data_IF_993332608084
#
_entry.id   IF_993332608084
#
_cell.length_a   1.000
_cell.length_b   1.000
_cell.length_c   1.000
_cell.angle_alpha   90.00
_cell.angle_beta   90.00
_cell.angle_gamma   90.00
#
_symmetry.space_group_name_H-M   'P 1'
#
loop_
_entity.id
_entity.type
_entity.pdbx_description
1 polymer ?
#
# COMPACT_ATOMS: atom_id res chain seq x y z
N UNK A 1 -5.47 -10.58 -13.25
CA UNK A 1 -5.82 -10.78 -12.18
C UNK A 1 -4.97 -10.45 -11.24
N UNK A 2 -4.75 -9.62 -10.12
CA UNK A 2 -3.71 -9.05 -9.53
C UNK A 2 -3.59 -9.90 -8.50
N UNK A 3 -2.14 -9.92 -8.05
CA UNK A 3 -1.66 -10.85 -7.01
C UNK A 3 -0.87 -9.89 -6.00
N UNK A 4 -1.59 -9.98 -4.51
CA UNK A 4 -1.11 -9.18 -3.46
C UNK A 4 -1.19 -10.22 -2.06
N UNK A 5 -0.31 -9.10 -1.30
CA UNK A 5 -0.22 -10.31 0.02
C UNK A 5 0.64 -9.23 0.88
N UNK A 6 0.24 -9.62 2.16
CA UNK A 6 0.14 -8.78 3.48
C UNK A 6 1.90 -8.73 3.71
N UNK A 7 2.02 -7.38 4.15
CA UNK A 7 2.88 -6.63 4.46
C UNK A 7 3.30 -6.60 5.92
N UNK A 8 2.65 -7.21 6.92
CA UNK A 8 2.61 -7.16 8.42
C UNK A 8 3.22 -8.88 8.87
N UNK A 9 3.61 -9.80 7.77
CA UNK A 9 4.11 -10.88 8.10
C UNK A 9 4.85 -11.05 9.45
N UNK A 10 5.78 -10.24 9.70
CA UNK A 10 7.07 -10.05 10.54
C UNK A 10 6.30 -9.69 11.78
N UNK A 11 5.17 -9.00 12.18
CA UNK A 11 4.87 -8.05 13.32
C UNK A 11 5.31 -9.14 14.70
N UNK A 12 5.38 -10.47 14.66
CA UNK A 12 5.56 -11.19 15.98
C UNK A 12 7.30 -11.26 16.46
N UNK A 13 7.96 -10.68 15.33
CA UNK A 13 8.97 -10.41 16.08
C UNK A 13 9.86 -9.04 16.56
N UNK A 14 10.19 -8.73 17.50
CA UNK A 14 10.96 -7.53 17.78
C UNK A 14 10.06 -6.48 18.24
N UNK A 15 8.83 -6.52 18.33
CA UNK A 15 7.63 -5.41 18.56
C UNK A 15 8.35 -5.00 19.68
N UNK A 16 8.68 -5.47 20.57
CA UNK A 16 8.72 -4.55 21.77
C UNK A 16 10.03 -3.64 21.52
N UNK A 17 10.74 -3.52 20.64
CA UNK A 17 12.46 -2.90 20.29
C UNK A 17 11.76 -1.68 18.82
N UNK A 18 11.02 -1.76 18.27
CA UNK A 18 10.71 -1.16 16.99
C UNK A 18 9.21 -0.87 16.96
N UNK A 19 9.92 0.95 17.13
CA UNK A 19 8.63 1.78 16.59
C UNK A 19 8.10 1.62 15.77
N UNK A 20 6.36 2.73 16.17
CA UNK A 20 5.61 2.23 14.75
C UNK A 20 6.40 2.95 13.95
N UNK A 21 7.30 3.45 13.83
CA UNK A 21 8.07 4.54 12.85
C UNK A 21 8.63 3.74 12.45
N UNK A 22 9.54 3.14 12.92
CA UNK A 22 10.46 1.87 12.36
C UNK A 22 9.77 0.92 10.93
N UNK A 23 8.75 0.43 11.87
CA UNK A 23 8.28 -0.43 11.22
C UNK A 23 7.41 0.15 9.66
N UNK A 24 6.80 1.22 10.16
CA UNK A 24 6.18 2.18 9.29
C UNK A 24 7.36 2.06 7.31
N UNK A 25 8.50 3.01 8.42
CA UNK A 25 9.87 3.02 7.32
C UNK A 25 9.99 1.63 6.49
N UNK A 26 10.05 0.61 7.44
CA UNK A 26 10.49 -0.77 6.52
C UNK A 26 9.86 -1.35 5.99
N UNK A 27 8.64 -1.31 6.15
CA UNK A 27 7.33 -1.62 5.01
C UNK A 27 7.55 -0.75 4.04
N UNK A 28 7.66 0.25 3.39
CA UNK A 28 7.78 1.22 2.28
C UNK A 28 8.58 0.35 1.98
N UNK A 29 10.33 0.19 2.25
CA UNK A 29 11.30 -0.06 1.76
C UNK A 29 11.15 -1.26 1.36
N UNK A 30 10.68 -2.35 1.86
CA UNK A 30 10.78 -3.80 1.62
C UNK A 30 9.19 -4.07 0.80
N UNK A 31 8.75 -3.02 0.06
CA UNK A 31 7.29 -3.37 -0.74
C UNK A 31 7.30 -2.20 -1.73
N UNK A 32 7.83 -2.82 -3.12
CA UNK A 32 7.92 -1.70 -4.29
C UNK A 32 6.57 -0.77 -4.46
N UNK A 33 5.47 -1.83 -3.70
CA UNK A 33 3.76 -1.36 -4.68
C UNK A 33 2.97 -1.64 -3.23
N UNK A 34 3.17 -0.62 -2.24
CA UNK A 34 2.22 -0.59 -0.91
C UNK A 34 1.10 -0.21 -1.30
N UNK A 35 0.09 -0.61 -0.63
CA UNK A 35 -1.35 -0.29 -0.19
C UNK A 35 -1.20 0.30 1.31
N UNK A 36 -1.79 0.92 2.04
CA UNK A 36 -2.21 1.17 3.09
C UNK A 36 -3.59 1.29 3.29
N UNK A 37 -4.42 0.25 3.45
CA UNK A 37 -5.97 0.80 3.25
C UNK A 37 -6.68 0.17 4.82
N UNK A 38 -8.16 0.37 4.73
CA UNK A 38 -8.89 -0.31 5.66
C UNK A 38 -9.89 -1.72 5.28
N UNK A 39 -9.20 -2.55 6.01
CA UNK A 39 -9.49 -3.58 5.36
C UNK A 39 -8.37 -4.70 4.79
N UNK A 40 -8.89 -5.42 3.57
CA UNK A 40 -7.86 -6.19 2.64
C UNK A 40 -8.52 -6.22 1.40
N UNK A 41 -7.71 -6.63 0.55
CA UNK A 41 -8.58 -6.35 -0.86
C UNK A 41 -9.50 -7.16 -0.90
N UNK A 42 -9.45 -8.17 -0.76
CA UNK A 42 -10.54 -9.24 -0.47
C UNK A 42 -11.52 -8.37 -0.06
N UNK A 43 -11.45 -7.64 1.37
CA UNK A 43 -12.73 -7.50 2.09
C UNK A 43 -12.61 -6.07 2.66
N UNK A 44 -12.79 -5.27 2.08
CA UNK A 44 -12.46 -3.76 1.89
C UNK A 44 -13.33 -3.46 2.85
N UNK A 45 -12.96 -3.04 4.02
CA UNK A 45 -13.79 -2.40 5.02
C UNK A 45 -14.41 -0.95 4.75
N UNK A 46 -13.85 -0.47 3.73
CA UNK A 46 -14.62 1.16 3.44
C UNK A 46 -14.91 1.33 2.01
N UNK A 47 -15.65 2.19 1.22
CA UNK A 47 -15.51 2.05 0.03
C UNK A 47 -14.55 2.99 -0.87
N UNK A 48 -13.77 4.48 0.21
CA UNK A 48 -12.44 4.14 -0.95
C UNK A 48 -11.32 3.08 -0.99
N UNK A 49 -11.25 2.66 0.33
CA UNK A 49 -10.48 1.19 0.11
C UNK A 49 -10.95 0.35 -0.87
N UNK A 50 -12.15 0.10 -0.69
CA UNK A 50 -12.60 -0.69 -2.17
C UNK A 50 -11.89 -0.40 -3.43
N UNK A 51 -12.21 0.92 -3.59
CA UNK A 51 -12.10 1.82 -5.12
C UNK A 51 -10.91 1.07 -5.40
N UNK A 52 -9.89 2.02 -4.44
CA UNK A 52 -8.34 1.78 -4.38
C UNK A 52 -7.56 0.47 -4.54
N UNK A 53 -8.04 -0.66 -3.89
CA UNK A 53 -7.60 -1.60 -4.22
C UNK A 53 -7.61 -2.45 -5.56
N UNK A 54 -9.45 -1.81 -5.90
CA UNK A 54 -9.25 -2.75 -7.29
C UNK A 54 -8.91 -1.94 -8.03
N UNK A 55 -8.82 -0.82 -8.33
CA UNK A 55 -8.35 -0.56 -9.40
C UNK A 55 -6.66 -0.66 -9.50
N UNK A 56 -5.71 -0.74 -8.20
CA UNK A 56 -4.70 -1.58 -8.38
C UNK A 56 -4.76 -3.64 -8.50
N UNK A 57 -5.78 -4.07 -8.35
CA UNK A 57 -5.88 -5.26 -8.59
C UNK A 57 -6.23 -5.41 -10.31
N UNK A 58 -7.13 -4.33 -10.97
CA UNK A 58 -6.94 -4.39 -12.21
C UNK A 58 -5.66 -4.38 -13.02
N UNK A 59 -4.48 -4.08 -12.22
CA UNK A 59 -3.87 -3.78 -13.12
C UNK A 59 -2.50 -4.58 -13.27
N UNK A 60 -3.18 -5.65 -12.92
CA UNK A 60 -2.74 -7.28 -12.92
C UNK A 60 -1.18 -7.83 -12.92
N UNK A 61 -0.80 -6.70 -11.33
CA UNK A 61 1.01 -6.77 -11.00
C UNK A 61 0.29 -7.33 -9.57
N UNK A 62 1.54 -7.73 -9.14
CA UNK A 62 1.17 -7.83 -7.70
C UNK A 62 1.63 -6.80 -6.13
N UNK A 63 0.96 -6.50 -5.69
CA UNK A 63 1.54 -5.69 -4.65
C UNK A 63 0.93 -5.95 -2.92
N UNK A 64 1.61 -4.87 -2.06
CA UNK A 64 1.47 -5.29 -0.36
C UNK A 64 0.47 -4.63 -0.33
N UNK A 65 -0.30 -4.90 0.52
CA UNK A 65 -1.17 -4.12 1.69
C UNK A 65 -0.60 -4.36 2.74
N UNK A 66 -1.14 -3.35 4.28
CA UNK A 66 -1.33 -3.43 5.05
C UNK A 66 -2.91 -3.07 5.35
N UNK A 67 -3.08 -3.91 6.46
CA UNK A 67 -4.94 -3.27 7.35
C UNK A 67 -4.86 -2.34 8.33
N UNK A 68 -4.75 -1.48 7.98
CA UNK A 68 -4.97 -0.45 9.14
C UNK A 68 -5.60 -0.19 10.18
N UNK A 69 -6.82 -1.17 10.29
CA UNK A 69 -7.88 -1.39 11.03
C UNK A 69 -7.45 -2.73 12.22
N UNK A 70 -6.13 -3.33 11.70
CA UNK A 70 -5.35 -4.26 12.76
C UNK A 70 -3.68 -3.63 12.78
N UNK A 71 -3.70 -2.67 12.06
CA UNK A 71 -2.75 -2.01 13.18
C UNK A 71 -2.92 -0.68 13.03
N UNK A 72 -3.67 -0.08 14.50
CA UNK A 72 -4.00 1.24 14.64
C UNK A 72 -2.82 2.04 15.39
N UNK A 73 -2.09 1.53 15.28
CA UNK A 73 -0.25 2.24 15.96
C UNK A 73 -0.28 3.24 14.22
N UNK A 74 -0.20 2.67 13.03
CA UNK A 74 0.58 2.72 12.22
C UNK A 74 -0.84 3.40 11.23
N UNK A 75 -1.95 3.35 11.88
CA UNK A 75 -3.06 4.08 11.61
C UNK A 75 -3.09 5.75 12.03
N UNK A 76 -2.37 5.43 13.37
CA UNK A 76 -2.54 6.80 14.25
C UNK A 76 -0.65 7.98 13.57
N UNK A 77 0.03 6.99 13.13
CA UNK A 77 1.29 7.67 12.86
C UNK A 77 1.59 7.83 11.61
N UNK A 78 0.90 7.30 10.12
CA UNK A 78 1.40 6.96 8.94
C UNK A 78 0.83 8.33 8.62
N UNK A 79 -0.58 8.76 8.93
CA UNK A 79 -0.83 10.27 8.55
C UNK A 79 0.46 11.49 9.00
N UNK A 80 0.98 11.38 9.81
CA UNK A 80 2.15 12.50 10.08
C UNK A 80 3.28 12.07 9.65
N UNK A 81 3.73 10.79 9.85
CA UNK A 81 4.68 10.52 8.63
C UNK A 81 4.71 10.84 7.46
N UNK A 82 3.33 10.76 6.57
CA UNK A 82 3.27 11.08 5.33
C UNK A 82 2.42 12.36 4.83
N UNK A 83 2.37 12.99 5.89
CA UNK A 83 1.69 14.59 5.79
C UNK A 83 0.92 14.17 4.83
N UNK A 84 0.28 13.16 4.90
CA UNK A 84 -1.35 13.14 4.45
C UNK A 84 -2.58 12.87 5.38
N UNK A 85 -3.38 12.94 5.51
CA UNK A 85 -4.37 12.79 6.93
C UNK A 85 -5.44 11.69 6.80
N UNK A 86 -5.50 11.23 5.08
CA UNK A 86 -6.54 9.97 4.94
C UNK A 86 -5.80 8.81 4.44
N UNK A 87 -6.98 7.81 3.99
CA UNK A 87 -6.28 6.22 3.48
C UNK A 87 -7.64 6.15 2.99
N UNK A 88 -7.41 5.70 1.92
CA UNK A 88 -5.72 4.29 1.31
C UNK A 88 -5.32 5.60 0.87
N UNK A 89 -3.66 5.16 1.11
CA UNK A 89 -2.83 5.73 0.51
C UNK A 89 -2.01 4.70 -0.16
N UNK A 90 -1.35 4.70 -1.12
CA UNK A 90 -0.79 4.30 -1.95
C UNK A 90 0.74 4.97 -1.87
N UNK A 91 1.79 4.02 -1.61
CA UNK A 91 3.28 3.97 -1.72
C UNK A 91 3.70 3.45 -2.76
N UNK A 92 4.76 3.63 -4.03
CA UNK A 92 5.44 2.89 -4.69
C UNK A 92 6.87 3.84 -5.09
N UNK A 93 8.10 2.33 -4.64
CA UNK A 93 9.28 2.86 -4.33
C UNK A 93 9.97 3.58 -3.45
N UNK A 94 8.72 3.54 -2.29
CA UNK A 94 8.97 4.59 -1.47
C UNK A 94 8.80 5.94 -1.46
N UNK A 95 7.88 6.21 -2.07
CA UNK A 95 7.23 7.42 -2.31
C UNK A 95 5.85 7.44 -2.34
N UNK A 96 5.01 8.49 -1.91
CA UNK A 96 3.29 8.37 -1.58
C UNK A 96 3.30 8.91 -2.94
N UNK A 97 2.51 8.40 -3.62
CA UNK A 97 1.39 8.27 -4.98
C UNK A 97 0.45 9.42 -4.49
N UNK A 98 -0.44 8.66 -3.77
CA UNK A 98 -1.74 9.81 -3.21
C UNK A 98 -2.92 8.49 -2.65
N UNK A 99 -3.76 9.16 -2.18
CA UNK A 99 -4.91 8.52 -1.98
C UNK A 99 -6.04 8.22 -3.12
N UNK A 100 -6.86 7.65 -2.43
CA UNK A 100 -8.20 7.09 -3.27
C UNK A 100 -8.43 8.22 -4.52
N UNK A 101 -8.45 9.20 -4.16
CA UNK A 101 -8.74 10.13 -5.52
C UNK A 101 -7.49 10.21 -6.49
N UNK A 102 -6.38 10.45 -6.60
CA UNK A 102 -5.22 10.34 -6.60
C UNK A 102 -5.31 8.67 -7.71
N UNK A 103 -5.64 8.01 -7.16
CA UNK A 103 -5.20 6.17 -7.88
C UNK A 103 -6.26 5.88 -8.79
N UNK A 104 -7.54 6.41 -8.66
CA UNK A 104 -8.84 6.54 -9.57
C UNK A 104 -8.40 7.21 -10.58
N UNK A 105 -7.75 8.68 -10.45
CA UNK A 105 -7.80 9.95 -11.71
C UNK A 105 -6.54 8.99 -12.44
N UNK A 106 -5.69 8.54 -12.04
CA UNK A 106 -4.65 7.79 -12.53
C UNK A 106 -5.20 6.38 -13.71
N UNK A 107 -6.23 6.12 -12.95
CA UNK A 107 -6.39 4.88 -13.19
C UNK A 107 -7.55 5.05 -14.86
N UNK A 108 -7.97 5.92 -14.54
CA UNK A 108 -8.85 6.65 -15.45
C UNK A 108 -8.43 7.47 -16.69
N UNK A 109 -7.06 8.05 -16.54
CA UNK A 109 -6.32 8.38 -17.06
C UNK A 109 -5.18 7.37 -18.18
N UNK A 110 -5.16 6.09 -17.85
CA UNK A 110 -4.20 5.27 -17.65
C UNK A 110 -2.71 5.56 -17.51
N UNK A 111 -2.45 6.42 -16.44
CA UNK A 111 -1.14 6.28 -16.07
C UNK A 111 -1.57 5.21 -14.68
N UNK A 112 -2.06 4.74 -13.83
CA UNK A 112 -1.36 3.68 -13.20
C UNK A 112 -1.08 2.73 -13.64
N UNK A 113 -1.38 1.81 -14.74
CA UNK A 113 -0.73 0.64 -14.91
C UNK A 113 -0.03 0.69 -15.38
N UNK A 114 0.56 1.78 -16.31
CA UNK A 114 2.06 1.61 -16.57
C UNK A 114 3.05 1.71 -15.72
N UNK A 115 2.84 2.49 -14.49
CA UNK A 115 3.58 2.81 -13.75
C UNK A 115 3.30 1.80 -12.31
N UNK A 116 2.76 1.00 -12.60
CA UNK A 116 2.58 -0.23 -11.57
C UNK A 116 3.61 -1.62 -12.75
N UNK A 117 3.16 -1.51 -13.11
CA UNK A 117 3.64 -2.84 -14.54
C UNK A 117 5.31 -2.16 -14.34
N UNK A 118 5.62 -1.47 -14.81
CA UNK A 118 7.28 -0.57 -14.63
C UNK A 118 7.50 -1.31 -13.45
N UNK A 119 7.36 -0.91 -12.26
CA UNK A 119 7.58 -1.20 -10.92
C UNK A 119 7.61 -2.28 -10.54
N UNK A 120 6.56 -3.10 -11.07
CA UNK A 120 6.80 -5.00 -10.79
C UNK A 120 7.96 -5.36 -12.03
N UNK A 121 8.13 -4.94 -12.89
CA UNK A 121 8.70 -5.52 -13.54
C UNK A 121 10.35 -5.18 -13.23
N UNK A 122 10.24 -4.01 -12.27
CA UNK A 122 12.33 -3.84 -12.13
C UNK A 122 12.23 -4.67 -10.76
N UNK A 123 10.75 -5.18 -10.03
CA UNK A 123 11.43 -5.78 -9.33
C UNK A 123 11.47 -7.54 -9.29
N UNK A 124 10.91 -7.58 -10.20
CA UNK A 124 10.76 -9.06 -10.86
C UNK A 124 12.00 -9.62 -11.54
N UNK A 125 12.89 -8.54 -12.03
CA UNK A 125 14.17 -8.70 -12.59
C UNK A 125 14.89 -9.21 -11.73
N UNK A 126 15.23 -8.34 -10.65
CA UNK A 126 15.73 -8.06 -9.70
C UNK A 126 16.05 -9.74 -8.69
N UNK A 127 14.71 -10.36 -9.08
CA UNK A 127 14.86 -11.93 -8.09
C UNK A 127 15.22 -12.53 -9.29
#
# INVERSE_FOLDING_TARGET
>A
MGIYFCAQRNQMDNTENQSTLDRIKQQIEENPILLYMKGSPKLPSCGFSSQASQALMSCGEPFAYVDILQNPDIRAELPKYANWPTFPQLWVEGELVGGCDIIIEMFQQNELQPLIKETAAKYKEAE
#
